data_IF_912137270236
#
_entry.id   IF_912137270236
#
_cell.length_a   1.000
_cell.length_b   1.000
_cell.length_c   1.000
_cell.angle_alpha   90.00
_cell.angle_beta   90.00
_cell.angle_gamma   90.00
#
_symmetry.space_group_name_H-M   'P 1'
#
loop_
_entity.id
_entity.type
_entity.pdbx_description
1 polymer ?
#
# COMPACT_ATOMS: atom_id res chain seq x y z
N UNK A 1 -16.04 -9.55 16.72
CA UNK A 1 -15.07 -10.23 15.95
C UNK A 1 -14.87 -9.22 14.90
N UNK A 2 -13.47 -7.96 15.37
CA UNK A 2 -12.34 -7.98 15.82
C UNK A 2 -11.19 -7.99 15.11
N UNK A 3 -11.20 -7.71 13.98
CA UNK A 3 -10.12 -7.58 13.32
C UNK A 3 -9.64 -5.76 13.05
N UNK A 4 -8.86 -5.00 13.81
CA UNK A 4 -8.41 -3.93 12.68
C UNK A 4 -7.25 -3.56 13.30
N UNK A 5 -6.19 -3.68 14.14
CA UNK A 5 -5.36 -2.74 14.76
C UNK A 5 -4.41 -3.00 13.62
N UNK A 6 -3.92 -4.28 13.90
CA UNK A 6 -2.84 -4.81 12.99
C UNK A 6 -2.86 -4.15 11.70
N UNK A 7 -3.64 -4.74 11.33
CA UNK A 7 -3.79 -3.91 9.76
C UNK A 7 -4.10 -2.90 9.72
N UNK A 8 -4.76 -1.98 10.28
CA UNK A 8 -4.47 -0.57 10.16
C UNK A 8 -3.76 -0.15 10.60
N UNK A 9 -2.31 -0.71 11.35
CA UNK A 9 -1.13 -0.26 11.17
C UNK A 9 -0.33 -0.30 9.96
N UNK A 10 -0.53 -1.80 9.35
CA UNK A 10 0.02 -2.44 8.08
C UNK A 10 -0.68 -1.59 7.02
N UNK A 11 -1.41 -0.61 6.89
CA UNK A 11 -2.14 0.53 5.90
C UNK A 11 -1.51 1.64 6.09
N UNK A 12 -1.42 1.99 7.80
CA UNK A 12 -0.45 3.28 7.64
C UNK A 12 0.96 3.03 7.50
N UNK A 13 1.52 2.06 7.39
CA UNK A 13 3.17 2.13 7.48
C UNK A 13 3.12 2.46 6.07
N UNK A 14 2.41 1.67 4.94
CA UNK A 14 2.50 1.50 3.43
C UNK A 14 1.94 3.05 2.94
N UNK A 15 1.34 4.09 4.33
CA UNK A 15 1.18 5.31 3.77
C UNK A 15 -0.51 5.60 3.87
N UNK A 16 -1.42 4.71 3.73
CA UNK A 16 -2.29 4.85 3.43
C UNK A 16 -2.98 5.15 4.69
N UNK A 17 -3.45 6.12 4.63
CA UNK A 17 -3.96 6.97 5.99
C UNK A 17 -5.48 7.29 5.65
N UNK A 18 -5.85 7.65 4.38
CA UNK A 18 -7.83 7.50 4.33
C UNK A 18 -7.89 6.90 2.85
N UNK A 19 -9.64 6.56 2.37
CA UNK A 19 -9.65 5.54 1.71
C UNK A 19 -9.40 6.19 0.44
N UNK A 20 -9.70 5.41 -0.56
CA UNK A 20 -9.41 5.57 -2.27
C UNK A 20 -7.99 6.71 -2.48
N UNK A 21 -7.05 6.70 -1.21
CA UNK A 21 -5.55 6.88 -1.77
C UNK A 21 -4.96 6.09 -2.28
N UNK A 22 -3.67 6.49 -2.97
CA UNK A 22 -2.69 6.04 -3.76
C UNK A 22 -1.61 6.09 -3.53
N UNK A 23 -0.44 5.17 -3.23
CA UNK A 23 0.89 6.25 -3.16
C UNK A 23 1.89 4.84 -4.09
N UNK A 24 2.87 5.52 -4.43
CA UNK A 24 4.33 4.44 -4.91
C UNK A 24 4.52 4.10 -4.26
N UNK A 25 4.97 3.06 -4.03
CA UNK A 25 6.44 2.41 -3.31
C UNK A 25 7.82 1.82 -4.32
N UNK A 26 8.80 1.84 -3.82
CA UNK A 26 9.66 0.97 -4.55
C UNK A 26 9.22 -0.81 -4.09
N UNK A 27 9.58 -1.53 -5.31
CA UNK A 27 9.30 -2.71 -5.41
C UNK A 27 10.10 -4.04 -4.66
N UNK A 28 10.18 -3.55 -2.74
CA UNK A 28 11.37 -4.07 -2.16
C UNK A 28 10.13 -5.46 -1.54
N UNK A 29 10.84 -6.44 -0.98
CA UNK A 29 10.89 -7.94 -0.27
C UNK A 29 9.60 -7.26 0.44
N UNK A 30 10.01 -6.45 1.87
CA UNK A 30 9.35 -5.95 2.90
C UNK A 30 7.93 -5.31 2.64
N UNK A 31 8.04 -4.33 1.48
CA UNK A 31 6.79 -4.26 0.94
C UNK A 31 5.44 -5.22 0.60
N UNK A 32 6.39 -5.62 -0.42
CA UNK A 32 5.46 -6.95 -0.52
C UNK A 32 5.08 -8.23 0.26
N UNK A 33 5.56 -8.13 1.29
CA UNK A 33 5.09 -8.47 2.61
C UNK A 33 4.36 -8.16 3.59
N UNK A 34 4.25 -6.76 3.63
CA UNK A 34 3.04 -6.24 3.88
C UNK A 34 1.79 -6.07 3.36
N UNK A 35 1.89 -6.14 1.88
CA UNK A 35 0.82 -6.19 0.75
C UNK A 35 0.29 -7.61 1.11
N UNK A 36 0.91 -8.63 1.48
CA UNK A 36 0.18 -10.40 1.69
C UNK A 36 -0.40 -10.20 3.01
N UNK A 37 -0.20 -9.40 4.17
CA UNK A 37 -0.93 -9.30 5.00
C UNK A 37 -2.30 -8.58 5.21
N UNK A 38 -2.60 -7.67 4.09
CA UNK A 38 -3.78 -7.24 3.91
C UNK A 38 -4.07 -7.31 2.54
N UNK A 39 -4.30 -8.67 1.56
CA UNK A 39 -4.56 -8.71 0.36
C UNK A 39 -5.63 -8.20 -0.41
N UNK A 40 -6.75 -8.17 0.67
CA UNK A 40 -8.27 -7.75 0.67
C UNK A 40 -8.38 -6.75 0.47
N UNK A 41 -7.31 -5.50 1.00
CA UNK A 41 -7.97 -4.17 1.74
C UNK A 41 -7.16 -3.40 0.73
N UNK A 42 -6.16 -3.19 0.06
CA UNK A 42 -5.34 -2.69 -1.13
C UNK A 42 -5.38 -3.54 -2.61
N UNK A 43 -5.82 -2.47 -3.70
CA UNK A 43 -5.26 -3.16 -5.09
C UNK A 43 -3.86 -2.68 -5.00
N UNK A 44 -2.69 -3.56 -5.96
CA UNK A 44 -1.86 -3.22 -6.50
C UNK A 44 -1.21 -3.58 -8.17
N UNK A 45 -1.25 -2.10 -8.21
CA UNK A 45 -0.65 -2.27 -9.76
C UNK A 45 0.55 -1.76 -10.26
N UNK A 46 1.45 -2.31 -11.29
CA UNK A 46 3.08 -2.06 -11.60
C UNK A 46 2.96 -0.63 -12.05
N UNK A 47 3.35 0.26 -11.52
CA UNK A 47 3.76 1.17 -12.58
C UNK A 47 5.46 1.84 -12.88
N UNK A 48 5.22 1.68 -13.83
CA UNK A 48 6.64 2.41 -14.91
C UNK A 48 6.74 3.59 -14.51
N UNK A 49 8.05 3.80 -14.17
CA UNK A 49 8.18 5.04 -13.66
C UNK A 49 8.23 6.13 -14.40
N UNK A 50 7.55 6.11 -15.88
CA UNK A 50 7.93 6.96 -17.11
C UNK A 50 7.02 8.29 -16.75
N UNK A 51 5.82 8.27 -15.84
CA UNK A 51 4.86 9.08 -15.69
C UNK A 51 4.75 10.30 -14.38
N UNK A 52 6.21 10.47 -14.09
CA UNK A 52 6.42 11.27 -12.85
C UNK A 52 6.86 12.80 -13.11
N UNK A 53 6.40 13.22 -14.50
CA UNK A 53 6.93 15.12 -14.94
C UNK A 53 5.73 15.20 -15.05
N UNK A 54 4.96 16.22 -14.40
CA UNK A 54 4.59 17.07 -13.89
C UNK A 54 4.37 17.65 -12.89
N UNK A 55 5.10 18.43 -12.26
CA UNK A 55 4.56 19.37 -11.38
C UNK A 55 5.67 20.69 -11.85
#
# INVERSE_FOLDING_TARGET
>A
MGRPEKQRRVLQSLGLRKIGQTVVKEDVPSIRGMIKKVPHLVEVEEVDDKTAENK
#
